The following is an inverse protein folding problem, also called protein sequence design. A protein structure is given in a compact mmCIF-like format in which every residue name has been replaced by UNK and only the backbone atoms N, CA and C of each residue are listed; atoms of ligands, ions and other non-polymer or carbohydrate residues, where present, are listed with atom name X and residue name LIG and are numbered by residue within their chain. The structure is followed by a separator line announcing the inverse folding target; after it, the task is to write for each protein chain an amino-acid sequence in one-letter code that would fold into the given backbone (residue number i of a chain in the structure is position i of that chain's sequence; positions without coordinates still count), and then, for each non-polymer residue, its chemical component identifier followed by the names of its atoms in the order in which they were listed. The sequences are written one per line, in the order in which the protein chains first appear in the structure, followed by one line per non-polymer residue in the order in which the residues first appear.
data_IF_379851939040
#
_entry.id   IF_379851939040
#
_cell.length_a   1.000
_cell.length_b   1.000
_cell.length_c   1.000
_cell.angle_alpha   90.00
_cell.angle_beta   90.00
_cell.angle_gamma   90.00
#
_symmetry.space_group_name_H-M   'P 1'
#
loop_
_entity.id
_entity.type
_entity.pdbx_description
1 polymer ?
#
# COMPACT_ATOMS: atom_id res chain seq x y z
N UNK A 1 -51.25 11.66 20.95
CA UNK A 1 -50.46 10.78 20.97
C UNK A 1 -50.99 10.80 19.32
N UNK A 2 -49.60 11.38 18.56
CA UNK A 2 -50.18 11.03 16.96
C UNK A 2 -48.78 10.66 16.26
N UNK A 3 -48.71 9.45 16.14
CA UNK A 3 -47.88 8.16 15.36
C UNK A 3 -47.72 9.42 13.78
N UNK A 4 -46.29 10.06 13.39
CA UNK A 4 -45.78 10.88 12.44
C UNK A 4 -45.19 9.69 11.56
N UNK A 5 -45.92 8.70 10.68
CA UNK A 5 -44.97 8.45 9.59
C UNK A 5 -43.55 9.50 8.83
N UNK A 6 -42.88 8.53 9.09
CA UNK A 6 -41.80 9.53 8.47
C UNK A 6 -41.21 8.41 7.10
N UNK A 7 -41.30 8.80 6.13
CA UNK A 7 -41.38 8.30 4.68
C UNK A 7 -40.26 7.32 4.32
N UNK A 8 -40.26 6.19 3.94
CA UNK A 8 -39.34 5.44 3.19
C UNK A 8 -38.53 6.17 2.37
N UNK A 9 -37.34 6.26 2.38
CA UNK A 9 -36.38 6.74 1.73
C UNK A 9 -36.12 6.12 0.89
N UNK A 10 -36.74 6.13 -0.71
CA UNK A 10 -35.67 5.32 -1.64
C UNK A 10 -34.54 5.31 -2.39
N UNK A 11 -33.71 4.72 -2.31
CA UNK A 11 -32.35 5.04 -2.40
C UNK A 11 -32.34 5.88 -4.06
N UNK A 12 -32.17 6.53 -3.95
CA UNK A 12 -32.19 7.37 -5.17
C UNK A 12 -31.06 6.49 -6.08
N UNK A 13 -31.17 6.47 -7.74
CA UNK A 13 -30.23 5.43 -8.52
C UNK A 13 -29.21 5.93 -8.15
N UNK A 14 -28.44 4.78 -7.61
CA UNK A 14 -27.09 4.75 -7.42
C UNK A 14 -26.20 5.09 -8.53
N UNK A 15 -25.10 5.96 -8.26
CA UNK A 15 -24.08 6.57 -9.83
C UNK A 15 -23.69 5.18 -10.63
N UNK A 16 -24.09 4.68 -11.92
CA UNK A 16 -23.20 3.70 -12.06
C UNK A 16 -21.66 3.50 -11.98
N UNK A 17 -21.31 1.94 -11.70
CA UNK A 17 -20.19 1.88 -10.75
C UNK A 17 -19.45 2.74 -11.92
N UNK A 18 -18.55 3.49 -11.27
CA UNK A 18 -17.43 4.11 -12.29
C UNK A 18 -16.40 3.36 -11.95
N UNK A 19 -15.16 3.13 -12.71
CA UNK A 19 -14.54 2.34 -13.01
C UNK A 19 -13.44 2.68 -12.25
N UNK A 20 -12.88 1.86 -10.31
CA UNK A 20 -11.51 1.81 -10.03
C UNK A 20 -11.00 1.63 -10.02
N UNK A 21 -9.36 2.38 -10.05
CA UNK A 21 -7.97 1.62 -9.90
C UNK A 21 -7.89 0.23 -8.82
N UNK A 22 -7.52 -0.44 -8.71
CA UNK A 22 -6.35 -0.80 -8.19
C UNK A 22 -6.38 -0.89 -6.41
N UNK A 23 -6.30 0.60 -6.39
CA UNK A 23 -6.10 1.10 -4.82
C UNK A 23 -7.57 2.08 -4.96
N UNK A 24 -8.96 1.83 -5.43
CA UNK A 24 -9.82 2.81 -5.08
C UNK A 24 -10.18 4.20 -5.26
N UNK A 25 -8.95 4.29 -6.60
CA UNK A 25 -8.87 5.72 -7.58
C UNK A 25 -9.78 5.89 -8.61
N UNK A 26 -10.74 6.58 -9.18
CA UNK A 26 -11.65 6.71 -9.72
C UNK A 26 -10.80 6.99 -11.13
N UNK A 27 -11.00 6.09 -12.56
CA UNK A 27 -10.39 5.70 -13.58
C UNK A 27 -11.36 6.57 -14.29
N UNK A 28 -10.47 8.10 -14.65
CA UNK A 28 -11.82 9.30 -15.99
C UNK A 28 -11.23 8.01 -17.26
N UNK A 29 -11.53 7.38 -18.08
CA UNK A 29 -11.05 7.05 -19.21
C UNK A 29 -12.05 5.53 -19.47
N UNK A 30 -11.74 4.94 -21.12
CA UNK A 30 -12.03 4.19 -21.42
C UNK A 30 -11.84 2.77 -20.81
N UNK A 31 -12.41 1.69 -20.27
CA UNK A 31 -12.56 0.92 -19.21
C UNK A 31 -11.28 -0.28 -19.77
N UNK A 32 -10.52 -0.36 -20.77
CA UNK A 32 -9.50 -1.14 -21.26
C UNK A 32 -8.26 -1.39 -20.26
N UNK A 33 -8.13 -0.88 -19.11
CA UNK A 33 -7.47 -1.75 -17.98
C UNK A 33 -8.56 -2.02 -16.40
N UNK A 34 -9.50 -1.98 -16.67
CA UNK A 34 -10.70 -1.74 -15.57
C UNK A 34 -10.39 -3.23 -14.92
N UNK A 35 -10.04 -4.00 -14.36
CA UNK A 35 -10.03 -5.28 -13.85
C UNK A 35 -10.96 -6.24 -14.03
N UNK A 36 -11.03 -6.85 -15.28
CA UNK A 36 -11.63 -8.29 -15.76
C UNK A 36 -10.79 -8.90 -14.79
N UNK A 37 -11.59 -10.12 -13.21
CA UNK A 37 -11.17 -10.38 -11.88
C UNK A 37 -10.10 -11.21 -12.80
N UNK A 38 -8.97 -11.14 -11.59
CA UNK A 38 -7.52 -11.53 -11.97
C UNK A 38 -7.90 -13.22 -12.51
N UNK A 39 -7.66 -13.61 -13.49
CA UNK A 39 -7.58 -14.90 -14.05
C UNK A 39 -6.36 -15.94 -12.90
N UNK A 40 -7.07 -17.55 -12.37
CA UNK A 40 -6.19 -18.01 -12.03
C UNK A 40 -4.29 -18.06 -11.93
N UNK A 41 -4.14 -18.34 -13.23
CA UNK A 41 -2.88 -17.66 -13.86
C UNK A 41 -2.09 -16.64 -12.78
N UNK A 42 -2.84 -15.73 -13.31
CA UNK A 42 -2.19 -14.19 -12.94
C UNK A 42 -1.96 -14.23 -11.37
N UNK A 43 -3.35 -14.78 -10.71
CA UNK A 43 -2.66 -14.95 -9.53
C UNK A 43 -1.81 -16.00 -8.45
N UNK A 44 -1.83 -16.90 -9.22
CA UNK A 44 -0.10 -17.60 -9.40
C UNK A 44 0.75 -17.46 -9.56
N UNK A 45 0.62 -16.35 -10.67
CA UNK A 45 2.27 -15.89 -10.99
C UNK A 45 2.55 -14.75 -9.97
N UNK A 46 1.71 -14.13 -9.59
CA UNK A 46 1.78 -13.49 -8.30
C UNK A 46 1.85 -14.14 -6.83
N UNK A 47 1.68 -15.04 -6.56
CA UNK A 47 2.26 -15.65 -5.11
C UNK A 47 3.41 -15.97 -5.50
N UNK A 48 4.00 -16.52 -6.48
CA UNK A 48 5.05 -17.48 -7.02
C UNK A 48 6.60 -16.00 -7.05
N UNK A 49 5.88 -14.57 -6.94
CA UNK A 49 6.56 -13.16 -6.98
C UNK A 49 6.57 -12.96 -5.70
N UNK A 50 5.46 -12.78 -5.00
CA UNK A 50 5.35 -13.08 -3.58
C UNK A 50 6.72 -13.67 -2.53
N UNK A 51 6.49 -15.30 -2.75
CA UNK A 51 7.49 -16.29 -2.01
C UNK A 51 9.15 -15.83 -2.92
N UNK A 52 9.14 -15.60 -3.51
CA UNK A 52 10.36 -15.36 -4.48
C UNK A 52 11.26 -14.01 -3.43
N UNK A 53 10.61 -13.12 -3.06
CA UNK A 53 10.25 -12.12 -2.42
C UNK A 53 10.53 -11.93 -1.14
N UNK A 54 9.42 -13.18 -0.16
CA UNK A 54 9.82 -12.91 1.29
C UNK A 54 11.31 -14.24 1.61
N UNK A 55 11.49 -14.97 0.43
CA UNK A 55 12.95 -15.12 0.62
C UNK A 55 14.02 -14.82 1.00
N UNK A 56 13.72 -13.54 0.35
CA UNK A 56 14.91 -12.31 -0.37
C UNK A 56 15.00 -11.47 1.13
N UNK A 57 13.76 -10.92 1.96
CA UNK A 57 13.49 -10.48 2.73
C UNK A 57 13.17 -10.57 4.18
N UNK A 58 13.80 -11.89 4.48
CA UNK A 58 13.02 -12.80 5.77
C UNK A 58 12.01 -12.30 6.16
N UNK A 59 11.95 -12.79 7.24
CA UNK A 59 10.61 -12.17 8.27
C UNK A 59 11.11 -10.65 8.60
N UNK A 60 9.99 -9.97 8.28
CA UNK A 60 10.15 -8.67 8.96
C UNK A 60 11.10 -7.58 8.41
N UNK A 61 11.96 -8.36 7.06
CA UNK A 61 12.84 -7.61 7.04
C UNK A 61 15.07 -8.30 7.12
N UNK A 62 14.46 -9.14 8.05
CA UNK A 62 15.87 -9.62 8.69
C UNK A 62 16.81 -10.17 7.84
N UNK A 63 16.67 -10.56 6.57
CA UNK A 63 17.62 -11.06 5.47
C UNK A 63 17.99 -9.73 4.77
N UNK A 64 17.38 -8.82 4.53
CA UNK A 64 17.53 -7.55 3.46
C UNK A 64 19.01 -7.41 3.35
N UNK A 65 19.64 -7.08 4.35
CA UNK A 65 20.72 -6.26 4.31
C UNK A 65 21.70 -7.64 4.27
N UNK A 66 21.85 -8.91 3.90
CA UNK A 66 22.71 -9.56 3.93
C UNK A 66 22.53 -10.05 2.34
N UNK A 67 21.27 -10.24 2.06
CA UNK A 67 20.57 -10.68 0.77
C UNK A 67 21.25 -9.69 -0.59
N UNK A 68 21.10 -7.87 -0.30
CA UNK A 68 21.37 -7.14 -0.96
C UNK A 68 23.01 -7.07 -1.35
N UNK A 69 23.70 -7.60 0.38
CA UNK A 69 25.17 -7.13 0.05
C UNK A 69 26.11 -8.67 -1.29
N UNK A 70 24.98 -9.81 -1.03
CA UNK A 70 25.54 -11.21 -1.70
C UNK A 70 25.25 -11.35 -3.04
N UNK A 71 23.68 -10.56 -3.40
CA UNK A 71 23.27 -10.70 -4.58
C UNK A 71 22.68 -9.19 -5.28
N UNK A 72 23.25 -8.01 -5.29
CA UNK A 72 23.10 -7.21 -5.45
C UNK A 72 22.02 -7.07 -6.56
N UNK A 73 22.90 -7.61 -8.26
CA UNK A 73 22.04 -7.75 -9.19
C UNK A 73 20.97 -8.15 -9.13
N UNK A 74 20.34 -9.05 -8.31
CA UNK A 74 19.61 -9.87 -8.19
C UNK A 74 18.11 -9.04 -7.94
N UNK A 75 18.20 -8.12 -6.80
CA UNK A 75 17.68 -7.21 -5.93
C UNK A 75 17.21 -6.23 -7.20
N UNK A 76 17.94 -5.54 -8.05
CA UNK A 76 17.97 -4.71 -8.76
C UNK A 76 17.23 -5.14 -10.09
N UNK A 77 17.37 -6.37 -10.52
CA UNK A 77 16.62 -6.45 -11.39
C UNK A 77 15.05 -7.01 -10.83
N UNK A 78 15.07 -7.27 -9.85
CA UNK A 78 13.60 -7.32 -9.21
C UNK A 78 12.87 -5.95 -8.83
N UNK A 79 13.60 -5.11 -8.51
CA UNK A 79 12.94 -3.86 -8.44
C UNK A 79 12.62 -2.83 -9.10
N UNK A 80 13.24 -3.69 -10.72
CA UNK A 80 12.88 -2.54 -11.98
C UNK A 80 11.76 -3.90 -12.53
N UNK A 81 11.48 -5.17 -12.02
CA UNK A 81 9.79 -5.75 -12.74
C UNK A 81 9.07 -5.25 -11.62
N UNK A 82 9.15 -4.58 -10.52
CA UNK A 82 8.35 -4.44 -9.25
C UNK A 82 7.82 -5.13 -8.36
N UNK A 83 7.47 -4.40 -7.39
CA UNK A 83 7.85 -5.43 -6.21
C UNK A 83 6.07 -5.35 -5.63
N UNK A 84 5.53 -6.31 -5.53
CA UNK A 84 4.68 -7.11 -5.05
C UNK A 84 3.82 -6.10 -4.51
N UNK A 85 2.39 -6.00 -4.10
CA UNK A 85 1.93 -4.62 -3.53
C UNK A 85 1.45 -4.85 -2.07
N UNK A 86 1.68 -6.34 -1.64
CA UNK A 86 1.77 -6.26 -0.33
C UNK A 86 2.71 -6.37 0.44
N UNK A 87 3.83 -6.23 -0.21
CA UNK A 87 4.98 -6.13 -0.15
C UNK A 87 5.97 -4.88 0.32
N UNK A 88 5.25 -3.70 -0.11
CA UNK A 88 5.50 -2.80 -1.10
C UNK A 88 5.86 -1.80 0.20
N UNK A 89 4.94 -1.54 1.41
CA UNK A 89 4.80 -1.05 2.46
C UNK A 89 6.52 -1.58 3.02
N UNK A 90 6.89 -2.61 3.36
CA UNK A 90 8.17 -2.81 4.04
C UNK A 90 9.24 -2.63 3.15
N UNK A 91 9.17 -3.47 2.32
CA UNK A 91 10.24 -3.19 0.91
C UNK A 91 10.35 -1.58 0.85
N UNK A 92 10.32 -0.58 0.46
CA UNK A 92 10.37 0.17 0.15
C UNK A 92 11.12 1.69 1.37
N UNK A 93 10.97 1.20 2.54
CA UNK A 93 11.14 1.35 3.45
C UNK A 93 12.60 0.62 3.98
N UNK A 94 12.32 -0.52 3.81
CA UNK A 94 13.74 -1.44 3.18
C UNK A 94 14.82 -0.79 2.84
N UNK A 95 14.17 -0.30 1.30
CA UNK A 95 15.74 0.15 0.09
C UNK A 95 15.56 1.18 -0.03
N UNK A 96 15.03 2.37 1.23
CA UNK A 96 15.32 4.04 1.55
C UNK A 96 16.13 3.90 2.70
N UNK A 97 16.12 3.05 3.49
CA UNK A 97 16.72 3.54 4.73
C UNK A 97 15.50 3.57 5.96
N UNK A 98 14.37 3.89 5.48
CA UNK A 98 13.85 4.47 6.83
C UNK A 98 13.07 3.72 7.52
N UNK A 99 13.25 2.01 7.55
CA UNK A 99 13.03 0.95 8.17
C UNK A 99 14.22 1.23 9.87
N UNK A 100 15.24 1.54 9.21
CA UNK A 100 16.58 1.71 10.67
C UNK A 100 15.92 3.14 11.22
N UNK A 101 15.81 4.03 10.44
CA UNK A 101 15.25 4.90 11.25
C UNK A 101 14.35 5.26 11.79
N UNK A 102 13.12 4.76 11.79
CA UNK A 102 12.56 4.57 12.22
C UNK A 102 12.13 3.95 13.56
N UNK A 103 13.32 2.29 13.64
CA UNK A 103 13.81 1.89 14.86
C UNK A 103 14.81 2.84 15.75
N UNK A 104 14.97 3.52 15.07
CA UNK A 104 16.35 3.94 15.75
C UNK A 104 16.01 5.59 16.98
N UNK A 105 14.54 5.74 16.07
CA UNK A 105 13.62 7.19 16.55
C UNK A 105 12.21 6.95 16.84
N UNK A 106 12.00 5.97 18.17
CA UNK A 106 10.37 5.79 18.61
C UNK A 106 10.01 6.79 18.74
N UNK A 107 8.91 6.87 18.78
CA UNK A 107 7.61 8.15 18.97
C UNK A 107 7.98 9.36 17.88
N UNK A 108 8.53 9.15 17.47
CA UNK A 108 9.34 10.64 16.80
C UNK A 108 7.41 11.34 15.74
N UNK A 109 7.36 10.48 15.24
CA UNK A 109 6.07 10.50 14.64
C UNK A 109 4.34 10.44 15.35
N UNK A 110 4.59 9.82 16.54
CA UNK A 110 2.96 10.10 17.13
C UNK A 110 3.21 11.39 18.05
N UNK A 111 4.08 12.44 17.84
CA UNK A 111 3.78 13.90 18.40
C UNK A 111 3.06 14.55 17.51
N UNK A 112 1.86 14.96 17.87
CA UNK A 112 0.57 15.64 17.25
C UNK A 112 1.17 16.62 16.34
N UNK A 113 1.03 17.19 15.23
CA UNK A 113 1.19 18.03 14.62
C UNK A 113 0.57 19.33 15.20
N UNK A 114 -0.29 19.31 16.17
CA UNK A 114 -0.10 20.81 16.39
C UNK A 114 0.78 21.21 17.87
N UNK A 115 1.38 20.16 18.04
CA UNK A 115 2.41 20.38 19.48
C UNK A 115 3.61 21.01 18.47
N UNK A 116 3.93 20.15 16.93
CA UNK A 116 4.80 21.34 16.42
C UNK A 116 4.56 22.64 15.62
N UNK A 117 3.55 22.18 15.38
CA UNK A 117 3.21 24.09 14.97
C UNK A 117 2.72 24.81 15.88
N UNK A 118 2.50 24.79 17.15
CA UNK A 118 2.38 25.44 19.00
C UNK A 118 4.10 26.05 19.07
N UNK A 119 5.06 25.01 18.61
CA UNK A 119 6.06 25.59 18.89
C UNK A 119 6.73 26.55 17.41
N UNK A 120 6.18 26.54 16.33
CA UNK A 120 6.88 27.21 16.07
C UNK A 120 5.95 28.34 15.89
N UNK A 121 4.94 28.53 16.32
CA UNK A 121 3.71 30.26 15.88
C UNK A 121 4.16 30.55 17.51
N UNK A 122 5.15 30.39 18.44
CA UNK A 122 4.65 31.25 19.73
C UNK A 122 6.15 31.82 19.87
N UNK A 123 6.90 31.49 18.56
CA UNK A 123 8.29 32.62 18.82
C UNK A 123 8.44 33.64 18.01
#
# INVERSE_FOLDING_TARGET
MEKRRIDDCEPGPLPSPRPLDRFGFIINGSPEGVSKGKSAYALEREERRVRKWRKMIGVGGSDWKYYVRRKPHVVQRRIRKGIPDCLRGLVWQLISGSRDLLLMNPGVYEVPLSYLLKRYLIM
#
